data_IF_665291592065
#
_entry.id   IF_665291592065
#
_cell.length_a   1.000
_cell.length_b   1.000
_cell.length_c   1.000
_cell.angle_alpha   90.00
_cell.angle_beta   90.00
_cell.angle_gamma   90.00
#
_symmetry.space_group_name_H-M   'P 1'
#
loop_
_entity.id
_entity.type
_entity.pdbx_description
1 polymer ?
#
# COMPACT_ATOMS: atom_id res chain seq x y z
N UNK A 1 -15.39 20.48 -14.78
CA UNK A 1 -16.50 19.72 -14.31
C UNK A 1 -17.07 18.21 -14.61
N UNK A 2 -16.20 17.55 -15.53
CA UNK A 2 -15.99 16.31 -15.97
C UNK A 2 -15.12 15.84 -14.82
N UNK A 3 -14.12 15.63 -14.66
CA UNK A 3 -12.92 15.40 -13.76
C UNK A 3 -13.35 15.12 -12.55
N UNK A 4 -13.58 16.20 -11.62
CA UNK A 4 -14.34 16.50 -10.61
C UNK A 4 -15.75 15.45 -10.37
N UNK A 5 -16.24 15.32 -11.35
CA UNK A 5 -17.78 14.56 -10.83
C UNK A 5 -17.33 13.48 -11.51
N UNK A 6 -16.00 12.78 -12.13
CA UNK A 6 -15.90 11.20 -12.40
C UNK A 6 -15.05 10.87 -10.93
N UNK A 7 -14.28 11.98 -10.37
CA UNK A 7 -13.76 11.79 -9.33
C UNK A 7 -14.88 11.65 -7.69
N UNK A 8 -15.53 11.93 -7.73
CA UNK A 8 -16.84 11.70 -6.74
C UNK A 8 -17.33 10.28 -6.86
N UNK A 9 -17.80 10.11 -8.20
CA UNK A 9 -18.51 8.92 -8.83
C UNK A 9 -17.71 7.70 -8.03
N UNK A 10 -15.95 7.43 -8.65
CA UNK A 10 -15.27 6.44 -8.12
C UNK A 10 -15.05 6.67 -6.78
N UNK A 11 -15.06 7.65 -5.63
CA UNK A 11 -14.97 7.96 -4.29
C UNK A 11 -16.64 7.14 -4.05
N UNK A 12 -17.34 7.26 -4.15
CA UNK A 12 -19.20 6.85 -3.78
C UNK A 12 -19.27 5.24 -4.47
N UNK A 13 -18.47 4.84 -5.33
CA UNK A 13 -18.21 3.32 -6.05
C UNK A 13 -17.65 2.75 -5.04
N UNK A 14 -16.38 3.30 -4.25
CA UNK A 14 -15.43 2.90 -3.71
C UNK A 14 -16.42 2.75 -2.27
N UNK A 15 -16.86 3.69 -1.93
CA UNK A 15 -17.67 3.71 -0.34
C UNK A 15 -18.75 2.85 -0.32
N UNK A 16 -19.44 2.79 -1.50
CA UNK A 16 -20.52 1.11 -1.47
C UNK A 16 -20.15 0.20 -1.04
N UNK A 17 -18.73 -0.10 -1.93
CA UNK A 17 -17.72 -1.39 -1.87
C UNK A 17 -17.83 -1.82 -0.35
N UNK A 18 -17.10 -0.67 0.56
CA UNK A 18 -16.60 -0.52 1.97
C UNK A 18 -17.68 -1.18 2.64
N UNK A 19 -18.86 -0.10 2.45
CA UNK A 19 -20.19 -0.36 3.62
C UNK A 19 -20.53 -1.92 2.90
N UNK A 20 -20.70 -2.58 2.06
CA UNK A 20 -21.37 -3.40 1.71
C UNK A 20 -20.54 -4.71 2.96
N UNK A 21 -18.74 -4.58 2.92
CA UNK A 21 -17.89 -5.35 3.81
C UNK A 21 -18.71 -4.66 5.27
N UNK A 22 -18.33 -3.61 5.50
CA UNK A 22 -18.83 -3.29 6.84
C UNK A 22 -20.21 -3.44 7.77
N UNK A 23 -20.76 -3.63 6.68
CA UNK A 23 -22.82 -4.08 6.97
C UNK A 23 -22.83 -5.54 7.22
N UNK A 24 -22.46 -6.26 6.03
CA UNK A 24 -22.26 -7.90 6.39
C UNK A 24 -21.34 -8.40 7.70
N UNK A 25 -20.31 -7.68 7.74
CA UNK A 25 -19.59 -7.85 9.05
C UNK A 25 -20.15 -7.86 9.92
N UNK A 26 -21.04 -6.71 10.55
CA UNK A 26 -21.65 -6.29 11.54
C UNK A 26 -23.17 -6.91 11.72
N UNK A 27 -23.81 -7.65 10.82
CA UNK A 27 -24.83 -9.00 10.96
C UNK A 27 -24.74 -9.77 11.01
N UNK A 28 -23.19 -10.02 11.34
CA UNK A 28 -22.36 -11.53 11.30
C UNK A 28 -22.72 -12.34 10.43
N UNK A 29 -22.29 -11.73 8.96
CA UNK A 29 -22.55 -12.78 7.87
C UNK A 29 -21.33 -13.38 7.26
N UNK A 30 -20.21 -13.20 8.40
CA UNK A 30 -18.54 -13.49 8.27
C UNK A 30 -18.26 -13.87 9.60
N UNK A 31 -17.41 -14.96 9.67
CA UNK A 31 -16.66 -15.38 11.11
C UNK A 31 -15.62 -14.72 10.78
N UNK A 32 -14.64 -14.61 12.28
CA UNK A 32 -13.19 -13.96 12.14
C UNK A 32 -12.59 -14.93 11.54
N UNK A 33 -12.75 -15.64 10.87
CA UNK A 33 -11.50 -16.67 10.07
C UNK A 33 -11.62 -16.08 8.27
N UNK A 34 -12.45 -15.16 7.68
CA UNK A 34 -13.63 -15.10 6.93
C UNK A 34 -12.43 -13.78 6.40
N UNK A 35 -12.12 -12.93 7.04
CA UNK A 35 -11.23 -12.05 6.75
C UNK A 35 -10.05 -12.41 6.50
N UNK A 36 -9.26 -13.23 6.91
CA UNK A 36 -8.18 -13.91 6.60
C UNK A 36 -7.94 -14.91 5.30
N UNK A 37 -9.00 -15.59 5.05
CA UNK A 37 -9.22 -15.95 4.24
C UNK A 37 -9.43 -15.65 2.72
N UNK A 38 -10.29 -14.29 2.70
CA UNK A 38 -10.13 -13.25 1.58
C UNK A 38 -9.05 -12.30 1.65
N UNK A 39 -8.10 -12.36 2.87
CA UNK A 39 -6.66 -12.03 2.33
C UNK A 39 -5.83 -12.83 1.49
N UNK A 40 -5.99 -14.11 2.02
CA UNK A 40 -5.24 -15.20 1.04
C UNK A 40 -5.47 -14.98 -0.21
N UNK A 41 -6.82 -15.66 -0.66
CA UNK A 41 -7.14 -15.55 -1.94
C UNK A 41 -7.14 -14.41 -2.60
N UNK A 42 -6.75 -13.30 -2.67
CA UNK A 42 -6.24 -11.94 -2.72
C UNK A 42 -4.64 -11.83 -3.12
N UNK A 43 -4.65 -12.18 -2.29
CA UNK A 43 -2.98 -12.04 -2.33
C UNK A 43 -2.31 -12.84 -3.36
N UNK A 44 -2.46 -13.99 -3.20
CA UNK A 44 -2.43 -15.68 -3.45
C UNK A 44 -2.56 -16.08 -4.89
N UNK A 45 -3.91 -15.36 -5.31
CA UNK A 45 -4.84 -16.13 -6.21
C UNK A 45 -5.07 -14.84 -7.28
N UNK A 46 -6.03 -14.04 -7.13
CA UNK A 46 -6.34 -12.75 -7.80
C UNK A 46 -5.07 -11.44 -7.88
N UNK A 47 -4.36 -11.08 -7.06
CA UNK A 47 -3.85 -10.00 -7.41
C UNK A 47 -2.36 -10.87 -8.21
N UNK A 48 -1.67 -11.52 -8.35
CA UNK A 48 -0.81 -12.17 -9.36
C UNK A 48 -1.40 -12.23 -10.94
N UNK A 49 -2.66 -12.95 -10.89
CA UNK A 49 -3.46 -13.24 -12.08
C UNK A 49 -3.57 -11.42 -12.58
N UNK A 50 -4.27 -10.27 -11.74
CA UNK A 50 -4.03 -9.17 -12.38
C UNK A 50 -2.97 -8.04 -12.61
N UNK A 51 -2.15 -8.56 -12.11
CA UNK A 51 -0.57 -7.65 -12.11
C UNK A 51 -0.36 -8.45 -13.46
N UNK A 52 -0.46 -9.36 -13.81
CA UNK A 52 -0.16 -10.89 -15.04
C UNK A 52 -0.77 -10.41 -16.33
N UNK A 53 -1.95 -9.98 -16.48
CA UNK A 53 -2.85 -9.71 -17.19
C UNK A 53 -2.76 -7.87 -17.48
N UNK A 54 -2.32 -7.28 -16.02
CA UNK A 54 -2.07 -5.41 -16.53
C UNK A 54 -0.71 -5.61 -17.41
N UNK A 55 -0.02 -6.32 -16.84
CA UNK A 55 1.52 -6.77 -18.02
C UNK A 55 1.54 -6.67 -18.98
N UNK A 56 0.67 -7.87 -19.45
CA UNK A 56 0.45 -8.47 -21.01
C UNK A 56 -0.67 -7.26 -21.38
N UNK A 57 -1.53 -6.63 -21.39
CA UNK A 57 -2.13 -5.63 -21.87
C UNK A 57 -1.26 -4.17 -21.83
N UNK A 58 -0.74 -3.78 -21.08
CA UNK A 58 -0.10 -2.61 -21.25
C UNK A 58 1.64 -2.55 -20.81
N UNK A 59 1.98 -3.11 -20.93
CA UNK A 59 3.45 -2.89 -21.33
C UNK A 59 3.93 -3.47 -22.08
N UNK A 60 5.34 -3.11 -22.99
CA UNK A 60 6.27 -3.87 -24.00
C UNK A 60 7.63 -3.54 -23.17
N UNK A 61 8.56 -4.27 -24.21
CA UNK A 61 10.00 -4.54 -23.27
C UNK A 61 10.10 -2.60 -22.74
N UNK A 62 10.03 -1.90 -23.82
CA UNK A 62 10.75 -0.53 -24.10
C UNK A 62 10.24 0.01 -22.75
N UNK A 63 8.70 0.43 -22.02
CA UNK A 63 8.13 0.44 -21.16
C UNK A 63 8.82 -0.17 -19.75
N UNK A 64 9.46 -1.12 -19.66
CA UNK A 64 9.70 -2.17 -18.37
C UNK A 64 11.13 -1.18 -18.12
N UNK A 65 11.96 -0.67 -18.77
CA UNK A 65 13.09 0.05 -18.63
C UNK A 65 12.95 1.34 -18.04
N UNK A 66 11.94 2.09 -18.12
CA UNK A 66 11.26 3.11 -17.52
C UNK A 66 11.10 3.12 -15.81
N UNK A 67 10.36 2.03 -15.57
CA UNK A 67 10.25 1.41 -14.45
C UNK A 67 11.03 1.71 -13.57
N UNK A 68 12.71 1.72 -13.65
CA UNK A 68 13.88 1.88 -12.67
C UNK A 68 13.37 3.50 -12.46
N UNK A 69 13.07 4.43 -12.96
CA UNK A 69 12.68 5.71 -12.21
C UNK A 69 12.11 6.02 -10.87
N UNK A 70 10.93 4.87 -11.22
CA UNK A 70 9.88 5.25 -10.14
C UNK A 70 10.64 4.61 -8.92
N UNK A 71 11.42 2.84 -9.26
CA UNK A 71 11.77 2.31 -7.98
C UNK A 71 12.79 3.49 -7.21
N UNK A 72 13.55 4.58 -7.72
CA UNK A 72 14.89 5.66 -7.26
C UNK A 72 13.69 6.40 -7.04
N UNK A 73 12.69 6.83 -7.57
CA UNK A 73 11.91 7.78 -6.79
C UNK A 73 10.83 7.12 -5.48
N UNK A 74 10.69 5.90 -5.52
CA UNK A 74 10.11 5.29 -4.01
C UNK A 74 11.03 4.92 -3.23
N UNK A 75 12.45 4.98 -3.42
CA UNK A 75 13.47 4.62 -2.08
C UNK A 75 13.61 5.70 -1.95
N UNK A 76 13.95 6.77 -2.17
CA UNK A 76 14.50 7.63 -2.11
C UNK A 76 13.40 8.47 -1.44
N UNK A 77 12.43 8.77 -1.70
CA UNK A 77 10.89 8.70 -0.88
C UNK A 77 10.99 8.35 0.31
N UNK A 78 10.89 7.26 0.72
CA UNK A 78 10.60 5.83 1.73
C UNK A 78 12.09 6.49 2.87
N UNK A 79 13.11 6.77 1.97
CA UNK A 79 14.17 6.82 3.00
C UNK A 79 14.33 8.26 3.74
N UNK A 80 13.96 9.43 2.94
CA UNK A 80 13.87 10.41 3.40
C UNK A 80 13.25 10.88 4.42
N UNK A 81 11.43 10.13 4.22
CA UNK A 81 10.54 9.91 4.97
C UNK A 81 11.45 9.68 6.64
N UNK A 82 11.83 8.68 6.41
CA UNK A 82 12.08 7.65 7.39
C UNK A 82 13.43 9.00 8.31
N UNK A 83 14.15 9.59 7.67
CA UNK A 83 14.87 10.37 8.57
C UNK A 83 14.01 11.41 9.33
N UNK A 84 13.11 11.86 8.29
CA UNK A 84 12.38 13.16 9.20
C UNK A 84 11.67 12.63 9.72
N UNK A 85 10.63 11.25 10.38
CA UNK A 85 10.51 10.89 11.38
C UNK A 85 11.25 10.32 12.39
N UNK A 86 12.45 9.97 12.05
CA UNK A 86 13.47 9.67 13.12
C UNK A 86 13.67 11.00 13.80
N UNK A 87 14.00 12.19 12.84
CA UNK A 87 13.91 13.41 13.97
C UNK A 87 13.13 13.28 14.20
N UNK A 88 11.69 13.92 13.96
CA UNK A 88 10.28 13.71 14.72
C UNK A 88 10.26 13.60 15.84
N UNK A 89 10.28 11.71 15.45
CA UNK A 89 10.34 11.24 17.14
C UNK A 89 11.51 11.15 18.25
N UNK A 90 12.64 12.00 17.88
CA UNK A 90 13.47 12.21 18.63
C UNK A 90 13.41 13.97 19.44
N UNK A 91 12.36 14.98 18.66
CA UNK A 91 12.23 16.39 19.01
C UNK A 91 10.95 16.11 20.29
N UNK A 92 9.88 15.28 19.43
CA UNK A 92 8.60 15.03 20.27
C UNK A 92 8.80 14.41 21.48
N UNK A 93 10.58 13.86 21.54
CA UNK A 93 10.94 12.62 23.20
C UNK A 93 9.59 11.53 22.90
N UNK A 94 9.06 10.76 21.98
CA UNK A 94 8.15 9.50 22.12
C UNK A 94 8.95 9.06 22.63
N UNK A 95 8.20 8.25 23.31
CA UNK A 95 8.30 6.69 24.29
C UNK A 95 8.79 5.85 23.32
N UNK A 96 9.97 5.03 24.31
CA UNK A 96 10.27 3.57 23.52
C UNK A 96 9.23 2.71 23.18
N UNK A 97 9.10 1.73 22.87
CA UNK A 97 8.07 0.62 22.49
C UNK A 97 6.61 1.28 21.25
N UNK A 98 7.12 3.25 20.92
CA UNK A 98 5.81 3.87 20.36
C UNK A 98 6.96 4.36 18.63
N UNK A 99 8.30 4.60 19.20
CA UNK A 99 8.53 5.15 17.79
C UNK A 99 9.36 5.03 16.64
N UNK A 100 9.29 3.22 16.60
CA UNK A 100 9.49 2.04 16.02
C UNK A 100 8.20 2.72 14.69
N UNK A 101 7.24 1.90 16.29
CA UNK A 101 5.92 1.69 15.55
C UNK A 101 5.45 3.03 14.55
N UNK A 102 5.56 4.65 15.56
CA UNK A 102 5.51 5.54 14.09
C UNK A 102 6.37 6.03 13.16
N UNK A 103 7.49 5.71 13.19
CA UNK A 103 8.40 5.89 11.87
C UNK A 103 7.76 5.28 11.20
N UNK A 104 7.78 3.69 11.20
CA UNK A 104 7.02 3.16 10.41
C UNK A 104 5.74 3.29 9.81
N UNK A 105 4.61 3.57 10.51
CA UNK A 105 3.29 4.09 10.13
C UNK A 105 3.75 5.27 9.47
N UNK A 106 4.41 6.03 9.57
CA UNK A 106 4.33 7.47 8.68
C UNK A 106 4.84 7.24 6.85
N UNK A 107 5.57 6.12 6.98
CA UNK A 107 6.49 5.92 5.87
C UNK A 107 5.75 4.66 4.46
N UNK A 108 5.46 3.45 5.54
CA UNK A 108 5.15 2.03 4.47
C UNK A 108 3.52 2.52 4.87
N UNK A 109 3.02 1.67 3.98
CA UNK A 109 1.99 1.84 3.43
C UNK A 109 1.01 0.69 3.06
N UNK A 110 -0.34 0.65 3.10
CA UNK A 110 -1.20 -0.66 2.62
C UNK A 110 -1.28 -0.38 1.33
N UNK A 111 -0.43 -0.68 0.17
CA UNK A 111 -0.19 -0.64 -1.03
C UNK A 111 -1.19 -1.45 -1.93
N UNK A 112 -1.88 -2.54 -1.24
CA UNK A 112 -2.48 -3.61 -2.09
C UNK A 112 -3.68 -3.42 -1.96
N UNK A 113 -4.44 -3.78 -0.29
CA UNK A 113 -5.57 -3.91 -0.08
C UNK A 113 -6.21 -2.20 0.05
N UNK A 114 -5.33 -1.61 -0.25
CA UNK A 114 -5.93 0.22 -0.16
C UNK A 114 -5.73 0.91 -1.69
N UNK A 115 -4.29 0.75 -1.59
CA UNK A 115 -4.08 1.56 -2.89
C UNK A 115 -3.77 0.96 -4.23
N UNK A 116 -4.05 -0.30 -4.14
CA UNK A 116 -4.44 -1.16 -5.78
C UNK A 116 -6.11 -0.93 -6.33
N UNK A 117 -6.93 -0.78 -5.61
CA UNK A 117 -8.24 -0.60 -5.38
C UNK A 117 -8.46 1.01 -6.14
N UNK A 118 -7.76 1.77 -5.20
CA UNK A 118 -8.07 2.98 -5.54
C UNK A 118 -6.97 3.36 -7.10
N UNK A 119 -6.36 3.08 -7.24
CA UNK A 119 -5.31 3.54 -8.59
C UNK A 119 -6.17 2.83 -9.73
N UNK A 120 -6.71 1.66 -9.34
CA UNK A 120 -7.42 1.01 -10.58
C UNK A 120 -8.68 1.98 -10.60
N UNK A 121 -9.31 2.19 -9.97
CA UNK A 121 -10.59 3.14 -9.85
C UNK A 121 -10.70 4.63 -10.57
N UNK A 122 -9.39 4.94 -10.48
CA UNK A 122 -8.42 6.50 -10.47
C UNK A 122 -8.45 6.34 -12.21
N UNK A 123 -7.20 5.54 -12.24
CA UNK A 123 -6.01 5.98 -13.22
C UNK A 123 -6.42 4.06 -14.98
N UNK A 124 -7.16 3.54 -13.87
CA UNK A 124 -7.68 2.00 -14.68
C UNK A 124 -6.63 0.68 -14.59
N UNK A 125 -6.53 -0.24 -15.20
CA UNK A 125 -5.33 -1.45 -15.01
C UNK A 125 -4.15 -0.93 -15.67
N UNK A 126 -3.55 0.26 -16.22
CA UNK A 126 -2.67 0.34 -16.51
C UNK A 126 -1.79 0.93 -15.49
N UNK A 127 -2.42 1.43 -14.56
CA UNK A 127 -1.60 1.85 -13.31
C UNK A 127 -1.09 0.72 -12.37
N UNK A 128 -1.77 -0.25 -12.58
CA UNK A 128 -1.09 -1.81 -11.63
C UNK A 128 0.29 -2.07 -12.12
N UNK A 129 0.98 -2.10 -13.03
CA UNK A 129 2.44 -2.08 -12.77
C UNK A 129 3.38 -1.29 -12.12
N UNK A 130 2.92 0.19 -12.61
CA UNK A 130 3.50 1.26 -11.91
C UNK A 130 3.61 1.35 -10.19
N UNK A 131 1.99 0.93 -10.28
CA UNK A 131 2.05 0.59 -8.36
C UNK A 131 2.98 -0.69 -7.94
N UNK A 132 3.53 -1.66 -8.49
CA UNK A 132 3.79 -2.67 -8.26
C UNK A 132 5.53 -2.59 -8.04
N UNK A 133 5.48 -1.24 -9.00
CA UNK A 133 7.08 -0.80 -8.60
C UNK A 133 6.82 -0.33 -6.80
N UNK A 134 6.07 0.63 -6.82
CA UNK A 134 6.38 0.98 -5.48
C UNK A 134 5.93 0.11 -4.10
N UNK A 135 5.24 -1.09 -4.81
CA UNK A 135 4.99 -1.83 -3.38
C UNK A 135 6.36 -3.01 -3.64
N UNK A 136 7.24 -3.04 -4.43
CA UNK A 136 8.24 -4.08 -4.39
C UNK A 136 9.29 -2.96 -3.04
N UNK A 137 9.66 -2.05 -3.71
CA UNK A 137 10.42 -0.68 -2.46
C UNK A 137 9.86 -0.83 -0.87
N UNK A 138 8.58 -0.90 -1.00
CA UNK A 138 7.63 -0.38 0.11
C UNK A 138 7.72 -1.81 0.89
N UNK A 139 7.52 -2.82 0.41
CA UNK A 139 7.73 -4.63 0.69
C UNK A 139 8.89 -4.67 1.32
N UNK A 140 10.22 -4.86 0.46
CA UNK A 140 10.87 -4.53 0.51
C UNK A 140 12.23 -3.73 1.56
N UNK A 141 11.87 -2.85 1.76
CA UNK A 141 12.46 -1.58 2.81
C UNK A 141 11.51 -1.94 3.76
N UNK A 142 10.09 -2.70 4.20
CA UNK A 142 9.49 -2.82 5.57
C UNK A 142 10.45 -3.88 6.16
N UNK A 143 10.19 -4.72 5.33
CA UNK A 143 10.33 -6.15 6.06
C UNK A 143 12.61 -5.86 6.55
N UNK A 144 12.86 -5.12 5.35
CA UNK A 144 14.34 -4.99 6.06
C UNK A 144 14.97 -4.18 6.86
N UNK A 145 14.41 -3.04 6.94
CA UNK A 145 14.51 -1.29 7.61
C UNK A 145 13.32 -1.67 8.28
N UNK A 146 12.02 -1.72 8.15
CA UNK A 146 10.75 -1.22 8.72
C UNK A 146 11.02 -2.24 10.03
N UNK A 147 10.85 -3.45 9.80
CA UNK A 147 10.62 -4.43 11.00
C UNK A 147 12.19 -4.30 12.24
N UNK A 148 13.36 -4.00 11.26
CA UNK A 148 13.97 -3.58 11.97
C UNK A 148 14.44 -2.55 12.82
N UNK A 149 13.58 -1.52 12.65
CA UNK A 149 13.32 0.03 13.20
C UNK A 149 12.86 -0.34 14.53
N UNK A 150 11.42 -1.30 14.15
CA UNK A 150 10.30 -1.40 15.15
C UNK A 150 11.08 -2.20 16.01
N UNK A 151 11.80 -3.78 16.02
CA UNK A 151 12.78 -4.53 16.55
C UNK A 151 13.60 -3.43 17.53
N UNK A 152 14.12 -2.97 17.09
CA UNK A 152 14.73 -2.25 18.10
C UNK A 152 14.53 -1.63 19.08
N UNK A 153 13.08 -0.70 18.90
CA UNK A 153 12.62 0.30 19.65
C UNK A 153 11.74 -1.14 20.75
N UNK A 154 12.31 -2.46 20.59
CA UNK A 154 11.25 -3.31 21.72
C UNK A 154 11.97 -2.78 23.40
N UNK A 155 10.98 -1.92 23.78
CA UNK A 155 11.34 -1.47 25.25
C UNK A 155 12.14 -2.93 25.97
N UNK A 156 11.57 -4.04 26.06
CA UNK A 156 11.95 -5.55 26.53
C UNK A 156 13.31 -6.14 26.66
N UNK A 157 14.38 -5.07 25.35
CA UNK A 157 15.42 -5.22 25.13
C UNK A 157 16.03 -4.04 25.90
N UNK A 158 17.16 -4.79 26.51
CA UNK A 158 18.17 -3.76 27.28
C UNK A 158 19.03 -3.25 26.34
N UNK A 159 19.62 -1.93 27.26
CA UNK A 159 20.53 -0.63 26.22
C UNK A 159 21.86 -1.39 25.14
N UNK A 160 22.34 -2.79 25.94
CA UNK A 160 23.32 -3.30 25.36
C UNK A 160 22.90 -4.93 24.48
N UNK A 161 21.20 -5.35 24.59
CA UNK A 161 20.42 -6.14 23.78
C UNK A 161 20.33 -5.69 22.31
N UNK A 162 21.29 -6.42 21.20
CA UNK A 162 20.70 -6.42 20.20
C UNK A 162 19.35 -7.59 19.64
N UNK A 163 18.34 -6.25 19.32
CA UNK A 163 17.14 -7.14 19.08
C UNK A 163 17.42 -8.00 17.86
N UNK A 164 17.12 -9.64 18.38
CA UNK A 164 17.22 -10.69 16.86
C UNK A 164 16.68 -10.64 15.69
N UNK A 165 16.39 -9.27 15.13
CA UNK A 165 15.75 -9.77 13.97
C UNK A 165 15.89 -10.48 12.80
N UNK A 166 14.89 -11.84 12.90
CA UNK A 166 15.15 -12.80 11.51
C UNK A 166 14.76 -12.30 10.84
N UNK A 167 15.81 -12.20 9.54
CA UNK A 167 15.26 -11.65 8.10
C UNK A 167 14.64 -12.51 7.20
N UNK A 168 13.39 -12.42 7.29
CA UNK A 168 12.40 -13.63 6.69
C UNK A 168 12.12 -13.17 4.99
N UNK A 169 13.19 -14.33 4.19
CA UNK A 169 13.52 -14.27 2.68
C UNK A 169 11.83 -14.45 2.26
N UNK A 170 11.58 -14.76 2.71
CA UNK A 170 9.96 -15.54 1.70
C UNK A 170 8.79 -13.79 1.75
N UNK A 171 9.44 -13.09 2.62
CA UNK A 171 8.73 -11.65 2.50
C UNK A 171 9.04 -10.68 1.33
N UNK A 172 10.06 -10.91 1.46
CA UNK A 172 11.19 -10.09 -0.09
C UNK A 172 10.82 -10.14 -1.41
N UNK A 173 10.28 -11.83 -1.56
CA UNK A 173 9.32 -11.56 -3.04
C UNK A 173 8.23 -12.21 -2.70
N UNK A 174 7.00 -11.27 -2.34
CA UNK A 174 6.08 -11.45 -2.18
C UNK A 174 4.85 -11.90 -3.15
N UNK A 175 3.79 -13.07 -3.02
CA UNK A 175 3.28 -14.28 -4.13
C UNK A 175 2.68 -12.94 -5.03
N UNK A 176 2.36 -11.75 -4.80
CA UNK A 176 1.96 -11.19 -6.07
C UNK A 176 2.81 -10.58 -7.00
N UNK A 177 4.39 -10.64 -6.77
CA UNK A 177 6.04 -10.43 -7.70
C UNK A 177 5.47 -11.56 -8.68
N UNK A 178 5.02 -12.96 -8.79
CA UNK A 178 4.82 -13.82 -9.32
C UNK A 178 4.09 -13.33 -10.68
N UNK A 179 3.06 -12.75 -10.83
CA UNK A 179 2.58 -12.51 -11.63
C UNK A 179 3.36 -11.20 -12.34
N UNK A 180 4.42 -10.26 -11.57
CA UNK A 180 4.75 -9.55 -12.74
C UNK A 180 6.33 -10.61 -13.26
N UNK A 181 6.61 -11.40 -12.51
CA UNK A 181 8.04 -12.45 -12.94
C UNK A 181 7.45 -13.25 -13.88
N UNK A 182 6.45 -13.87 -14.28
CA UNK A 182 5.81 -14.70 -14.68
C UNK A 182 5.11 -13.78 -16.06
N UNK A 183 5.09 -13.03 -15.95
CA UNK A 183 4.64 -12.18 -17.05
C UNK A 183 5.99 -11.58 -18.16
N UNK A 184 7.01 -11.83 -17.97
CA UNK A 184 8.24 -11.18 -18.49
C UNK A 184 8.60 -11.58 -19.47
N UNK A 185 8.95 -13.49 -19.55
CA UNK A 185 8.91 -14.17 -21.12
C UNK A 185 7.52 -13.98 -21.70
N UNK A 186 6.54 -13.86 -21.87
CA UNK A 186 5.64 -13.41 -22.30
C UNK A 186 6.05 -12.10 -23.36
N UNK A 187 6.09 -10.86 -22.39
CA UNK A 187 6.66 -9.40 -23.37
C UNK A 187 7.72 -9.76 -23.80
N UNK A 188 9.00 -10.97 -23.36
CA UNK A 188 10.06 -10.34 -24.42
C UNK A 188 10.19 -11.03 -25.67
N UNK A 189 9.10 -12.70 -25.38
CA UNK A 189 8.82 -13.52 -26.57
C UNK A 189 8.04 -13.04 -26.98
N UNK A 190 7.71 -12.40 -28.70
CA UNK A 190 6.46 -12.44 -29.08
C UNK A 190 5.67 -13.45 -29.17
N UNK A 191 6.47 -14.71 -29.79
CA UNK A 191 6.04 -16.07 -30.44
C UNK A 191 5.13 -16.44 -28.82
N UNK A 192 5.44 -16.38 -27.40
CA UNK A 192 4.62 -16.94 -26.13
C UNK A 192 3.55 -15.99 -26.22
N UNK A 193 3.46 -14.63 -26.36
CA UNK A 193 2.45 -13.99 -26.33
C UNK A 193 1.49 -14.03 -27.86
N UNK A 194 1.75 -14.02 -28.50
CA UNK A 194 0.51 -14.72 -29.19
C UNK A 194 0.13 -15.94 -28.88
N UNK A 195 0.49 -17.00 -28.46
CA UNK A 195 -0.02 -18.46 -27.87
C UNK A 195 -0.58 -17.94 -26.95
N UNK A 196 -0.23 -17.20 -25.85
CA UNK A 196 -0.84 -17.18 -24.39
C UNK A 196 -2.58 -16.93 -24.58
N UNK A 197 -2.51 -15.87 -25.76
CA UNK A 197 -4.25 -15.35 -26.28
C UNK A 197 -4.98 -16.44 -26.89
N UNK A 198 -4.64 -17.84 -26.34
CA UNK A 198 -5.80 -18.58 -26.11
C UNK A 198 -7.10 -18.02 -24.96
N UNK A 199 -8.28 -18.01 -26.17
CA UNK A 199 -8.93 -17.12 -24.98
C UNK A 199 -9.62 -17.64 -23.81
N UNK A 200 -9.67 -18.59 -23.55
CA UNK A 200 -10.15 -19.31 -22.14
C UNK A 200 -9.33 -19.09 -20.98
N UNK A 201 -8.17 -18.83 -21.16
CA UNK A 201 -7.06 -18.45 -20.12
C UNK A 201 -6.91 -17.12 -19.82
N UNK A 202 -7.10 -16.18 -21.12
CA UNK A 202 -6.97 -14.98 -21.00
C UNK A 202 -8.17 -14.39 -20.34
N UNK A 203 -9.47 -15.11 -20.42
CA UNK A 203 -10.81 -14.72 -20.18
C UNK A 203 -10.85 -14.76 -18.49
N UNK A 204 -10.28 -16.25 -18.29
CA UNK A 204 -10.17 -16.46 -16.37
C UNK A 204 -9.24 -15.77 -15.57
N UNK A 205 -8.24 -15.61 -16.32
CA UNK A 205 -7.37 -14.56 -15.48
C UNK A 205 -7.50 -12.82 -15.36
N UNK A 206 -8.20 -12.49 -16.23
CA UNK A 206 -8.76 -11.20 -16.51
C UNK A 206 -9.93 -11.22 -15.35
N UNK A 207 -10.71 -12.25 -15.40
CA UNK A 207 -12.28 -12.39 -14.44
C UNK A 207 -11.50 -12.64 -12.96
N UNK A 208 -10.09 -13.81 -12.80
CA UNK A 208 -9.47 -13.51 -11.74
C UNK A 208 -9.28 -12.26 -10.93
N UNK A 209 -8.33 -11.92 -12.04
CA UNK A 209 -7.61 -10.40 -11.70
C UNK A 209 -8.76 -9.42 -11.42
N UNK A 210 -9.84 -9.31 -12.03
CA UNK A 210 -11.10 -8.55 -11.25
C UNK A 210 -11.38 -8.25 -10.16
N UNK A 211 -11.33 -9.26 -9.53
CA UNK A 211 -11.65 -9.76 -7.89
C UNK A 211 -10.78 -9.27 -7.00
N UNK A 212 -10.02 -8.53 -7.21
CA UNK A 212 -8.89 -7.85 -6.49
C UNK A 212 -9.56 -6.88 -5.88
N UNK A 213 -10.11 -5.49 -7.02
CA UNK A 213 -10.61 -4.67 -6.43
C UNK A 213 -11.97 -4.88 -5.44
N UNK A 214 -13.08 -5.46 -5.92
CA UNK A 214 -14.03 -4.98 -4.65
C UNK A 214 -14.01 -5.86 -4.09
N UNK A 215 -13.15 -7.29 -4.04
CA UNK A 215 -12.97 -7.99 -2.32
C UNK A 215 -11.80 -7.72 -1.44
N UNK A 216 -11.00 -6.11 -1.90
CA UNK A 216 -10.19 -5.83 -0.97
C UNK A 216 -11.28 -4.67 -0.45
N UNK A 217 -12.27 -4.19 -1.30
CA UNK A 217 -12.68 -2.61 -0.78
C UNK A 217 -13.55 -3.33 0.42
N UNK A 218 -14.37 -4.86 -0.08
CA UNK A 218 -15.06 -5.37 0.81
C UNK A 218 -14.18 -5.76 2.24
N UNK A 219 -13.32 -6.50 1.96
CA UNK A 219 -12.02 -6.54 3.25
C UNK A 219 -12.10 -4.91 4.03
N UNK A 220 -11.41 -4.13 3.46
CA UNK A 220 -11.79 -2.50 4.47
C UNK A 220 -12.70 -2.58 4.84
N UNK A 221 -13.90 -3.06 4.71
CA UNK A 221 -15.18 -2.71 5.36
C UNK A 221 -15.37 -3.59 6.15
N UNK A 222 -14.58 -4.75 6.19
CA UNK A 222 -14.82 -6.24 7.46
C UNK A 222 -13.64 -5.32 8.67
N UNK A 223 -12.68 -4.93 7.86
CA UNK A 223 -11.33 -4.47 9.18
C UNK A 223 -12.25 -3.57 9.76
N UNK A 224 -12.96 -2.41 9.51
CA UNK A 224 -13.59 -1.01 9.87
C UNK A 224 -14.19 -1.91 10.69
N UNK A 225 -15.31 -2.47 10.93
CA UNK A 225 -16.58 -3.11 11.51
C UNK A 225 -15.84 -4.03 12.89
N UNK A 226 -14.23 -4.61 12.49
CA UNK A 226 -14.05 -5.48 12.98
C UNK A 226 -13.30 -4.86 14.36
N UNK A 227 -12.23 -3.61 13.74
CA UNK A 227 -11.82 -3.05 15.01
C UNK A 227 -12.42 -1.83 15.65
N UNK A 228 -13.81 -1.33 15.11
CA UNK A 228 -14.47 -0.23 15.82
C UNK A 228 -13.93 0.85 15.68
N UNK A 229 -14.68 1.83 14.99
CA UNK A 229 -14.31 3.05 15.34
C UNK A 229 -14.38 3.64 16.69
N UNK A 230 -15.26 3.67 17.27
CA UNK A 230 -15.56 4.15 18.84
C UNK A 230 -14.51 3.76 19.08
N UNK A 231 -13.25 3.18 19.14
CA UNK A 231 -12.28 2.95 20.05
C UNK A 231 -11.07 4.04 19.91
N UNK A 232 -11.09 5.33 18.76
CA UNK A 232 -9.97 5.71 17.85
C UNK A 232 -9.68 6.88 19.33
N UNK A 233 -8.58 7.20 19.36
CA UNK A 233 -8.39 8.14 20.64
C UNK A 233 -7.16 9.22 19.25
N UNK A 234 -7.37 10.41 19.40
CA UNK A 234 -6.58 11.02 18.55
C UNK A 234 -5.49 11.93 19.98
N UNK A 235 -4.48 10.98 20.38
CA UNK A 235 -3.24 11.66 20.99
C UNK A 235 -2.29 12.41 20.46
N UNK A 236 -1.35 13.17 20.32
CA UNK A 236 -0.55 14.06 19.99
C UNK A 236 0.24 13.01 19.03
N UNK A 237 1.08 11.66 19.73
CA UNK A 237 1.50 11.29 18.68
C UNK A 237 0.86 10.16 17.05
N UNK A 238 -0.42 10.21 17.58
CA UNK A 238 -1.27 9.51 16.46
C UNK A 238 -1.73 10.87 15.53
N UNK A 239 -1.86 11.56 16.19
CA UNK A 239 -2.13 13.23 15.05
C UNK A 239 -0.84 13.08 14.10
N UNK A 240 0.19 13.05 14.86
CA UNK A 240 1.57 13.69 14.14
C UNK A 240 2.20 12.61 13.23
N UNK A 241 1.68 11.16 13.17
CA UNK A 241 1.28 9.84 13.03
C UNK A 241 1.22 10.19 11.63
N UNK A 242 -0.57 10.54 11.47
CA UNK A 242 -1.41 10.57 10.64
C UNK A 242 -1.19 11.90 9.75
N UNK A 243 -0.44 12.83 10.16
CA UNK A 243 0.13 13.90 9.58
C UNK A 243 1.47 13.53 8.69
N UNK A 244 2.20 12.75 8.99
CA UNK A 244 3.50 12.18 8.59
C UNK A 244 3.01 11.23 7.30
N UNK A 245 2.14 10.46 8.00
CA UNK A 245 1.21 9.47 6.45
C UNK A 245 0.80 10.25 5.67
N UNK A 246 -0.41 10.83 5.62
CA UNK A 246 -1.36 11.72 4.34
C UNK A 246 -0.78 12.80 4.37
N UNK A 247 0.13 14.00 4.49
CA UNK A 247 0.74 15.25 4.91
C UNK A 247 2.25 14.91 3.80
N UNK A 248 3.03 14.30 4.98
CA UNK A 248 4.68 14.41 4.64
C UNK A 248 4.88 13.25 4.07
N UNK A 249 4.36 12.03 3.89
CA UNK A 249 4.93 11.02 2.74
C UNK A 249 3.96 11.14 1.41
N UNK A 250 3.32 12.05 0.91
CA UNK A 250 3.05 12.19 -0.53
C UNK A 250 3.33 13.63 -0.99
N UNK A 251 3.84 14.53 0.02
CA UNK A 251 4.49 15.73 -0.13
C UNK A 251 5.93 15.74 -0.71
N UNK A 252 6.53 15.09 0.03
CA UNK A 252 8.66 14.32 -0.21
C UNK A 252 8.00 13.58 -1.41
N UNK A 253 7.31 12.86 -1.91
CA UNK A 253 6.91 12.37 -2.90
C UNK A 253 7.25 12.93 -4.36
N UNK A 254 5.97 13.99 -3.83
CA UNK A 254 5.70 14.85 -5.08
C UNK A 254 6.70 15.92 -5.30
N UNK A 255 7.38 16.37 -4.30
CA UNK A 255 8.42 17.41 -4.61
C UNK A 255 9.93 16.65 -4.74
N UNK A 256 9.92 15.36 -4.79
CA UNK A 256 11.30 14.75 -5.30
C UNK A 256 10.47 14.55 -7.06
N UNK A 257 9.44 14.00 -7.28
CA UNK A 257 9.10 14.26 -8.69
C UNK A 257 9.24 15.24 -9.35
N UNK A 258 8.64 16.30 -8.51
CA UNK A 258 8.70 17.53 -9.66
C UNK A 258 10.40 17.98 -9.84
N UNK A 259 11.21 17.98 -8.99
CA UNK A 259 12.52 18.16 -9.00
C UNK A 259 12.93 17.30 -10.26
N UNK A 260 12.95 16.41 -9.89
CA UNK A 260 13.65 15.09 -11.07
C UNK A 260 12.92 15.15 -12.33
N UNK A 261 11.45 15.79 -12.94
CA UNK A 261 10.51 16.75 -13.96
C UNK A 261 11.81 17.17 -14.49
N UNK A 262 12.50 18.26 -13.92
CA UNK A 262 13.07 19.81 -13.78
C UNK A 262 14.62 18.72 -14.58
N UNK A 263 15.11 17.84 -13.80
CA UNK A 263 16.20 17.54 -14.19
C UNK A 263 16.57 16.31 -15.15
N UNK A 264 15.04 16.07 -16.21
CA UNK A 264 15.39 15.31 -16.85
C UNK A 264 15.02 13.94 -16.64
N UNK A 265 14.49 13.15 -15.44
CA UNK A 265 14.22 12.09 -14.81
C UNK A 265 12.63 12.07 -14.65
N UNK A 266 11.79 12.65 -15.91
CA UNK A 266 10.64 12.87 -16.33
C UNK A 266 9.81 11.11 -16.06
N UNK A 267 8.53 10.90 -15.80
CA UNK A 267 8.08 9.73 -15.55
C UNK A 267 6.57 10.13 -16.51
N UNK A 268 6.24 9.15 -17.26
CA UNK A 268 4.56 9.33 -17.90
C UNK A 268 3.79 9.39 -17.20
N UNK A 269 2.45 10.60 -16.69
CA UNK A 269 1.89 11.09 -15.79
C UNK A 269 1.34 10.25 -15.47
N UNK A 270 0.54 8.90 -15.97
CA UNK A 270 -0.26 7.95 -14.61
C UNK A 270 0.88 7.63 -13.32
N UNK A 271 2.26 7.31 -14.28
CA UNK A 271 3.02 6.91 -13.16
C UNK A 271 3.14 7.79 -11.99
N UNK A 272 3.47 9.15 -12.43
CA UNK A 272 3.43 10.07 -11.40
C UNK A 272 2.52 9.92 -10.38
N UNK A 273 1.33 10.30 -10.58
CA UNK A 273 0.24 10.31 -10.35
C UNK A 273 0.21 8.77 -9.22
N UNK A 274 0.25 7.52 -9.64
CA UNK A 274 0.13 6.11 -9.04
C UNK A 274 1.53 6.17 -7.79
N UNK A 275 2.28 6.89 -8.02
CA UNK A 275 3.28 6.74 -6.76
C UNK A 275 2.67 8.16 -5.72
N UNK A 276 2.00 9.12 -6.28
CA UNK A 276 2.29 9.90 -5.26
C UNK A 276 0.83 9.47 -4.65
N UNK A 277 -0.36 8.78 -5.08
CA UNK A 277 -1.02 7.85 -4.80
C UNK A 277 -0.89 7.00 -3.53
N UNK A 278 0.01 6.34 -4.17
CA UNK A 278 0.62 4.95 -2.98
C UNK A 278 0.93 6.00 -1.74
N UNK A 279 1.84 6.89 -1.77
CA UNK A 279 2.57 7.57 -0.80
C UNK A 279 1.63 8.49 0.32
N UNK A 280 0.34 8.38 -0.29
CA UNK A 280 -0.70 8.66 0.67
C UNK A 280 -1.71 7.82 1.02
N UNK A 281 -1.59 6.45 0.74
CA UNK A 281 -2.54 5.32 1.33
C UNK A 281 -2.46 5.22 2.62
N UNK A 282 -3.26 4.98 3.35
CA UNK A 282 -3.13 4.07 4.67
C UNK A 282 -2.07 3.45 5.08
N UNK A 283 -1.54 3.49 6.27
CA UNK A 283 -0.09 2.64 7.22
C UNK A 283 -0.84 1.25 6.37
N UNK A 284 0.40 0.36 6.47
CA UNK A 284 0.37 -1.09 6.38
C UNK A 284 -0.09 -1.60 7.55
N UNK A 285 -1.48 -2.87 7.63
CA UNK A 285 -2.47 -3.41 8.11
C UNK A 285 -1.52 -4.16 9.30
N UNK A 286 -0.69 -4.71 9.25
CA UNK A 286 0.47 -5.36 9.78
C UNK A 286 1.18 -4.72 10.72
N UNK A 287 1.28 -3.75 11.00
CA UNK A 287 1.92 -3.01 11.94
C UNK A 287 1.49 -3.54 13.54
N UNK A 288 0.11 -3.83 14.16
CA UNK A 288 -0.18 -4.13 14.97
C UNK A 288 0.53 -5.62 15.45
N UNK A 289 0.74 -6.41 14.69
CA UNK A 289 1.08 -7.59 14.88
C UNK A 289 2.79 -7.38 15.24
N UNK A 290 3.35 -7.01 14.01
CA UNK A 290 4.93 -6.10 14.62
C UNK A 290 4.99 -5.50 15.67
N UNK A 291 3.94 -4.71 16.17
CA UNK A 291 4.02 -3.94 17.53
C UNK A 291 3.99 -5.52 18.79
N UNK A 292 2.88 -6.33 18.66
CA UNK A 292 2.85 -7.50 19.55
C UNK A 292 4.12 -8.66 19.07
N UNK A 293 4.86 -8.70 18.27
CA UNK A 293 5.84 -9.48 18.28
C UNK A 293 7.46 -8.88 19.06
N UNK A 294 7.26 -7.55 19.01
CA UNK A 294 8.35 -6.62 19.36
C UNK A 294 8.31 -5.79 20.57
N UNK A 295 7.05 -6.22 21.15
CA UNK A 295 6.36 -5.85 22.50
C UNK A 295 6.34 -4.28 22.89
N UNK A 296 6.02 -3.42 21.86
CA UNK A 296 5.87 -2.54 21.24
C UNK A 296 4.41 -2.45 21.47
N UNK A 297 4.15 -0.90 21.53
CA UNK A 297 2.69 -0.29 22.14
C UNK A 297 1.78 -0.61 20.74
N UNK A 298 0.66 -1.47 21.25
CA UNK A 298 -0.52 -2.57 20.46
C UNK A 298 -1.05 -1.83 19.96
N UNK A 299 -1.61 -0.74 21.56
CA UNK A 299 -3.01 0.12 20.96
C UNK A 299 -2.86 0.84 20.30
N UNK A 300 -1.16 1.37 20.41
CA UNK A 300 -1.34 3.00 19.73
C UNK A 300 -0.98 2.48 18.04
N UNK A 301 -0.32 1.15 17.79
CA UNK A 301 -0.13 0.31 16.61
C UNK A 301 -1.83 0.35 15.88
N UNK A 302 -2.54 -0.29 16.42
CA UNK A 302 -4.04 -0.37 16.30
C UNK A 302 -4.87 0.76 16.09
N UNK A 303 -4.90 1.72 16.96
CA UNK A 303 -5.43 3.06 16.49
C UNK A 303 -4.78 4.00 15.43
N UNK A 304 -3.61 3.67 15.23
CA UNK A 304 -2.72 4.49 13.93
C UNK A 304 -3.88 3.35 12.68
N UNK A 305 -3.61 2.30 12.82
CA UNK A 305 -4.28 1.55 11.47
C UNK A 305 -5.71 1.84 11.33
N UNK A 306 -6.49 1.71 12.11
CA UNK A 306 -7.86 2.17 12.21
C UNK A 306 -8.07 3.34 12.11
N UNK A 307 -7.71 4.54 12.65
CA UNK A 307 -7.98 6.24 12.36
C UNK A 307 -7.26 6.45 10.78
N UNK A 308 -6.15 5.71 10.47
CA UNK A 308 -5.31 6.13 9.51
C UNK A 308 -6.71 5.52 8.09
N UNK A 309 -7.05 4.34 8.43
CA UNK A 309 -8.05 3.94 7.39
C UNK A 309 -9.49 4.50 7.06
N UNK A 310 -9.81 4.74 8.42
CA UNK A 310 -11.23 5.74 8.18
C UNK A 310 -11.12 7.03 7.99
N UNK A 311 -9.97 7.86 8.39
CA UNK A 311 -9.33 9.07 7.77
C UNK A 311 -9.08 9.17 6.28
N UNK A 312 -8.76 7.71 5.58
CA UNK A 312 -8.67 7.77 4.52
C UNK A 312 -9.85 8.14 3.31
N UNK A 313 -11.01 7.72 4.02
CA UNK A 313 -12.14 8.35 3.19
C UNK A 313 -12.30 9.33 3.08
N UNK A 314 -11.55 10.42 3.90
CA UNK A 314 -12.24 11.92 3.70
C UNK A 314 -11.09 12.34 2.89
N UNK A 315 -9.49 11.65 3.23
CA UNK A 315 -8.25 12.14 2.26
C UNK A 315 -8.21 11.56 1.03
N UNK A 316 -8.96 10.61 0.48
CA UNK A 316 -8.93 9.98 -0.99
C UNK A 316 -9.96 11.50 -1.83
N UNK A 317 -10.90 11.86 -1.24
CA UNK A 317 -11.39 12.81 -2.11
C UNK A 317 -10.87 14.18 -2.39
N UNK A 318 -10.29 14.40 -1.38
CA UNK A 318 -8.93 15.99 -0.99
C UNK A 318 -8.03 15.03 -2.46
N UNK A 319 -6.98 14.40 -2.31
CA UNK A 319 -6.47 14.17 -3.12
C UNK A 319 -6.10 14.15 -4.69
N UNK A 320 -7.32 13.57 -4.48
CA UNK A 320 -8.54 13.66 -6.16
C UNK A 320 -8.41 15.14 -6.90
N UNK A 321 -9.16 15.77 -5.99
CA UNK A 321 -9.15 17.14 -6.39
C UNK A 321 -7.66 18.05 -6.22
N UNK A 322 -6.64 17.67 -5.49
CA UNK A 322 -5.56 18.35 -5.82
C UNK A 322 -4.90 17.82 -7.31
N UNK A 323 -4.96 16.25 -7.54
CA UNK A 323 -4.78 16.15 -8.53
C UNK A 323 -5.19 15.94 -10.50
N UNK A 324 -6.56 16.42 -9.95
CA UNK A 324 -7.23 16.33 -11.09
C UNK A 324 -7.19 17.64 -11.64
#
# INVERSE_FOLDING_TARGET
MGIFWTSIQSVLAIMIMIAVGYFAQGKGWFDDKFSGALSKLIMQVALPASIFMSMMNHFKPEQLAKLSVGLLYSVVSITVGLLISWLVVRVLKVPKGKRGLMMTAMNFANTVFIGMPLNQALFGDSSIPYLLVYYIVNTVMLWTIGVWIIAADDPTVGADGTAKVKLDWHHLIPTPLWGFIVALPFIYIPWLRSHLLVNFVTLTLTDIGALVTPLSLIYIGIMLKSFGIGNMQFDKNVIVTLLGRFVLAPVIMFALIAVGVKAGLGMVPVFQKTLIIQAATPTFAVLPILATTYHGDVKFATNIVVSASVLFVVVVPIIMVLMG
#
